data_IF_220864413323
#
_entry.id   IF_220864413323
#
_cell.length_a   1.000
_cell.length_b   1.000
_cell.length_c   1.000
_cell.angle_alpha   90.00
_cell.angle_beta   90.00
_cell.angle_gamma   90.00
#
_symmetry.space_group_name_H-M   'P 1'
#
loop_
_entity.id
_entity.type
_entity.pdbx_description
1 polymer ?
#
# COMPACT_ATOMS: atom_id res chain seq x y z
N UNK A 1 -6.05 -16.93 -15.04
CA UNK A 1 -6.79 -15.44 -15.45
C UNK A 1 -7.77 -15.85 -15.25
N UNK A 2 -8.61 -14.32 -14.82
CA UNK A 2 -9.69 -14.40 -14.41
C UNK A 2 -10.71 -14.58 -15.48
N UNK A 3 -12.54 -15.22 -15.34
CA UNK A 3 -13.41 -14.88 -15.94
C UNK A 3 -14.34 -13.74 -15.44
N UNK A 4 -14.72 -12.90 -16.66
CA UNK A 4 -15.66 -11.59 -16.25
C UNK A 4 -15.48 -10.66 -15.24
N UNK A 5 -13.51 -10.67 -14.77
CA UNK A 5 -13.63 -9.89 -13.60
C UNK A 5 -13.89 -10.70 -12.23
N UNK A 6 -13.57 -11.87 -12.32
CA UNK A 6 -13.71 -12.57 -11.27
C UNK A 6 -12.52 -14.15 -11.43
N UNK A 7 -12.28 -14.16 -10.17
CA UNK A 7 -10.96 -15.01 -10.19
C UNK A 7 -11.98 -16.35 -9.54
N UNK A 8 -11.70 -17.63 -10.29
CA UNK A 8 -12.50 -18.67 -10.11
C UNK A 8 -12.00 -19.05 -9.00
N UNK A 9 -12.97 -19.50 -8.24
CA UNK A 9 -13.16 -20.23 -7.03
C UNK A 9 -13.07 -19.23 -5.27
N UNK A 10 -13.62 -17.98 -5.67
CA UNK A 10 -14.09 -17.14 -4.49
C UNK A 10 -15.59 -16.95 -4.94
N UNK A 11 -16.23 -16.45 -3.58
CA UNK A 11 -17.59 -16.27 -3.30
C UNK A 11 -18.29 -14.87 -3.84
N UNK A 12 -18.76 -14.21 -4.77
CA UNK A 12 -19.02 -13.00 -5.25
C UNK A 12 -19.73 -12.10 -4.25
N UNK A 13 -20.32 -13.22 -2.98
CA UNK A 13 -21.62 -12.22 -2.49
C UNK A 13 -20.52 -11.61 -1.19
N UNK A 14 -19.29 -12.39 -0.77
CA UNK A 14 -18.49 -11.48 0.17
C UNK A 14 -17.53 -10.93 -0.45
N UNK A 15 -17.38 -10.58 -1.27
CA UNK A 15 -16.45 -9.52 -2.63
C UNK A 15 -16.92 -8.40 -1.60
N UNK A 16 -16.11 -6.96 -1.32
CA UNK A 16 -14.63 -7.25 -1.46
C UNK A 16 -14.20 -8.07 0.21
N UNK A 17 -13.21 -9.04 0.23
CA UNK A 17 -12.75 -9.24 1.25
C UNK A 17 -12.11 -8.59 1.47
N UNK A 18 -11.59 -8.53 3.12
CA UNK A 18 -10.59 -7.64 3.59
C UNK A 18 -10.65 -8.26 5.11
N UNK A 19 -9.08 -8.27 5.59
CA UNK A 19 -9.13 -8.55 7.10
C UNK A 19 -8.08 -10.22 6.99
N UNK A 20 -8.07 -11.16 8.36
CA UNK A 20 -7.02 -12.29 8.22
C UNK A 20 -7.72 -13.18 7.02
N UNK A 21 -9.18 -13.73 7.01
CA UNK A 21 -9.26 -14.08 5.91
C UNK A 21 -9.21 -14.20 4.42
N UNK A 22 -8.48 -13.19 4.21
CA UNK A 22 -8.33 -12.58 2.79
C UNK A 22 -7.03 -12.85 2.24
N UNK A 23 -6.78 -13.36 1.13
CA UNK A 23 -6.08 -14.10 0.40
C UNK A 23 -5.32 -13.02 0.43
N UNK A 24 -3.52 -13.23 0.19
CA UNK A 24 -2.21 -12.21 0.40
C UNK A 24 -2.08 -11.55 -0.71
N UNK A 25 -3.37 -11.19 -1.36
CA UNK A 25 -2.79 -10.20 -2.37
C UNK A 25 -3.74 -9.13 -3.23
N UNK A 26 -3.49 -8.54 -3.92
CA UNK A 26 -4.17 -7.07 -4.05
C UNK A 26 -5.52 -7.83 -5.24
N UNK A 27 -6.63 -7.05 -4.66
CA UNK A 27 -7.76 -7.20 -5.41
C UNK A 27 -7.22 -6.38 -7.16
N UNK A 28 -7.55 -7.43 -8.18
CA UNK A 28 -7.62 -7.64 -9.06
C UNK A 28 -8.26 -6.28 -10.03
N UNK A 29 -9.57 -5.94 -9.19
CA UNK A 29 -10.21 -4.52 -9.66
C UNK A 29 -10.78 -3.73 -8.65
N UNK A 30 -10.37 -2.63 -8.17
CA UNK A 30 -11.08 -1.82 -7.46
C UNK A 30 -11.63 -0.81 -8.12
N UNK A 31 -12.51 0.16 -7.74
CA UNK A 31 -13.47 1.69 -8.08
C UNK A 31 -12.06 2.42 -7.61
N UNK A 32 -11.73 3.89 -8.53
CA UNK A 32 -11.10 4.63 -8.03
C UNK A 32 -12.18 6.08 -8.15
N UNK A 33 -12.13 6.93 -7.31
CA UNK A 33 -12.69 8.33 -7.16
C UNK A 33 -12.11 9.29 -7.28
N UNK A 34 -12.21 10.07 -8.07
CA UNK A 34 -11.76 11.37 -8.26
C UNK A 34 -12.89 13.07 -8.00
N UNK A 35 -12.43 13.79 -7.01
CA UNK A 35 -12.84 14.58 -6.81
C UNK A 35 -12.37 15.73 -7.47
N UNK A 36 -12.86 16.64 -8.24
CA UNK A 36 -12.63 18.16 -8.32
C UNK A 36 -13.31 19.41 -8.11
N UNK A 37 -12.28 19.56 -7.19
CA UNK A 37 -12.86 21.14 -5.95
C UNK A 37 -12.03 22.32 -7.21
N UNK A 38 -13.25 23.55 -6.64
CA UNK A 38 -12.64 24.87 -7.42
C UNK A 38 -14.11 24.79 -8.66
N UNK A 39 -14.89 24.02 -8.41
CA UNK A 39 -16.04 24.44 -9.73
C UNK A 39 -16.86 25.37 -9.13
N UNK A 40 -17.55 25.71 -10.91
CA UNK A 40 -18.80 26.80 -10.70
C UNK A 40 -20.22 26.07 -9.42
N UNK A 41 -20.11 27.12 -8.53
CA UNK A 41 -21.69 26.73 -7.56
C UNK A 41 -20.71 25.99 -6.52
N UNK A 42 -19.14 25.48 -6.41
CA UNK A 42 -18.96 25.24 -5.18
C UNK A 42 -19.15 25.54 -4.02
N UNK A 43 -19.42 25.30 -2.87
CA UNK A 43 -19.21 26.15 -1.18
C UNK A 43 -18.47 24.96 -0.14
N UNK A 44 -18.66 25.40 0.79
CA UNK A 44 -17.93 24.76 1.96
C UNK A 44 -19.00 23.26 2.09
N UNK A 45 -20.16 23.55 1.66
CA UNK A 45 -20.83 22.07 2.34
C UNK A 45 -20.71 21.11 1.52
N UNK A 46 -20.44 21.13 -0.08
CA UNK A 46 -19.81 20.64 -0.57
C UNK A 46 -18.37 19.81 -0.36
N UNK A 47 -17.66 20.01 0.24
CA UNK A 47 -16.79 19.68 0.86
C UNK A 47 -17.37 18.53 1.93
N UNK A 48 -17.94 19.39 2.93
CA UNK A 48 -18.62 18.00 3.39
C UNK A 48 -19.56 16.89 3.44
N UNK A 49 -20.29 16.94 1.98
CA UNK A 49 -20.62 16.40 1.59
C UNK A 49 -20.01 15.00 1.02
N UNK A 50 -18.90 15.59 0.28
CA UNK A 50 -18.29 14.63 -0.24
C UNK A 50 -17.70 13.64 0.92
N UNK A 51 -17.17 14.38 1.93
CA UNK A 51 -16.11 13.39 3.08
C UNK A 51 -17.30 12.22 3.43
N UNK A 52 -18.80 12.97 3.90
CA UNK A 52 -19.55 12.04 4.44
C UNK A 52 -20.00 11.18 3.50
N UNK A 53 -19.84 11.23 1.85
CA UNK A 53 -20.20 9.95 1.13
C UNK A 53 -18.89 8.73 1.00
N UNK A 54 -17.38 9.71 1.15
CA UNK A 54 -16.05 8.77 1.31
C UNK A 54 -16.40 8.28 2.88
N UNK A 55 -17.00 8.47 3.87
CA UNK A 55 -16.99 8.03 5.08
C UNK A 55 -18.40 6.65 4.96
N UNK A 56 -18.73 7.00 4.43
CA UNK A 56 -20.23 5.91 4.25
C UNK A 56 -19.83 4.80 3.43
N UNK A 57 -18.79 4.82 2.07
CA UNK A 57 -18.24 3.93 1.46
C UNK A 57 -17.55 3.38 2.84
N UNK A 58 -16.42 3.79 3.46
CA UNK A 58 -15.59 3.36 4.69
C UNK A 58 -16.50 2.47 5.28
N UNK A 59 -17.26 2.94 6.24
CA UNK A 59 -17.95 2.25 6.81
C UNK A 59 -19.17 1.29 7.21
N UNK A 60 -19.49 1.27 5.14
CA UNK A 60 -20.38 0.09 4.63
C UNK A 60 -19.22 -1.05 4.30
N UNK A 61 -17.95 -0.85 4.34
CA UNK A 61 -17.04 -2.14 4.47
C UNK A 61 -16.21 -1.90 2.91
N UNK A 62 -16.74 -1.08 2.14
CA UNK A 62 -16.26 -1.65 0.73
C UNK A 62 -15.59 -0.54 0.57
N UNK A 63 -14.07 -0.95 -0.56
CA UNK A 63 -13.13 -1.08 -0.74
C UNK A 63 -12.76 0.28 -2.28
N UNK A 64 -11.72 1.04 -2.18
CA UNK A 64 -11.63 1.50 -3.12
C UNK A 64 -10.08 1.51 -3.57
N UNK A 65 -10.05 1.55 -4.83
CA UNK A 65 -8.24 1.63 -5.20
C UNK A 65 -7.40 2.79 -4.40
N UNK A 66 -8.21 4.04 -4.87
CA UNK A 66 -7.55 5.63 -5.11
C UNK A 66 -8.89 6.64 -4.96
N UNK A 67 -8.36 7.56 -3.80
CA UNK A 67 -8.88 8.79 -4.24
C UNK A 67 -7.94 9.57 -4.80
N UNK A 68 -8.43 10.21 -5.32
CA UNK A 68 -7.44 11.71 -6.21
C UNK A 68 -8.42 12.88 -5.96
N UNK A 69 -7.87 13.68 -5.14
CA UNK A 69 -8.69 14.77 -4.84
C UNK A 69 -7.48 15.89 -5.37
N UNK A 70 -8.14 16.68 -6.59
CA UNK A 70 -7.94 18.16 -7.67
C UNK A 70 -8.40 19.05 -7.18
N UNK A 71 -7.72 20.02 -7.48
CA UNK A 71 -8.52 21.20 -7.80
C UNK A 71 -8.44 21.72 -9.60
N UNK A 72 -9.55 22.42 -10.03
CA UNK A 72 -10.11 22.57 -11.22
C UNK A 72 -9.06 23.58 -11.84
N UNK A 73 -8.83 23.62 -13.30
CA UNK A 73 -8.25 24.19 -14.49
C UNK A 73 -9.49 24.57 -15.05
N UNK A 74 -9.42 25.89 -15.37
CA UNK A 74 -10.30 26.80 -16.58
C UNK A 74 -9.28 26.19 -17.38
N UNK A 75 -10.17 26.34 -18.90
CA UNK A 75 -9.63 26.44 -19.83
C UNK A 75 -10.99 27.64 -21.13
N UNK A 76 -10.03 27.63 -21.87
CA UNK A 76 -10.86 28.62 -22.56
C UNK A 76 -12.01 27.95 -23.54
N UNK A 77 -13.36 27.95 -23.75
CA UNK A 77 -14.28 27.50 -24.05
C UNK A 77 -14.86 26.46 -23.20
N UNK A 78 -14.91 26.23 -22.21
CA UNK A 78 -15.48 25.35 -21.02
C UNK A 78 -16.24 26.29 -20.21
N UNK A 79 -17.26 26.00 -19.88
CA UNK A 79 -18.11 26.65 -18.52
C UNK A 79 -17.33 27.03 -17.39
N UNK A 80 -16.52 26.76 -17.22
CA UNK A 80 -15.19 27.22 -16.01
C UNK A 80 -14.32 28.70 -16.80
N UNK A 81 -14.41 28.61 -17.85
CA UNK A 81 -13.47 29.72 -18.64
C UNK A 81 -13.83 31.30 -18.03
N UNK A 82 -15.04 31.48 -17.89
CA UNK A 82 -15.65 32.51 -16.63
C UNK A 82 -15.69 32.41 -15.67
N UNK A 83 -15.62 31.37 -14.72
CA UNK A 83 -15.91 30.95 -13.43
C UNK A 83 -14.31 31.67 -12.94
N UNK A 84 -13.08 30.58 -13.87
CA UNK A 84 -11.62 30.79 -13.66
C UNK A 84 -11.45 30.14 -12.49
N UNK A 85 -10.22 29.93 -11.75
CA UNK A 85 -9.76 29.68 -10.88
C UNK A 85 -10.05 30.24 -9.39
N UNK A 86 -10.86 31.11 -8.97
CA UNK A 86 -11.36 32.06 -8.48
C UNK A 86 -11.74 30.86 -7.05
N UNK A 87 -12.81 30.50 -7.20
CA UNK A 87 -13.60 29.35 -6.22
C UNK A 87 -11.99 28.45 -5.81
N UNK A 88 -11.60 27.69 -6.53
CA UNK A 88 -10.03 27.08 -5.53
C UNK A 88 -9.52 27.96 -5.24
N UNK A 89 -8.62 28.90 -5.55
CA UNK A 89 -7.75 30.16 -4.59
C UNK A 89 -8.83 30.39 -3.70
N UNK A 90 -9.74 30.83 -3.40
CA UNK A 90 -10.63 31.15 -2.15
C UNK A 90 -10.91 30.50 -1.27
N UNK A 91 -10.82 29.29 -1.82
CA UNK A 91 -11.00 28.15 -1.07
C UNK A 91 -9.87 27.03 -0.56
N UNK A 92 -8.59 27.68 -0.79
CA UNK A 92 -7.14 27.17 -0.80
C UNK A 92 -6.79 26.48 0.56
N UNK A 93 -7.03 27.13 1.45
CA UNK A 93 -6.95 26.44 2.92
C UNK A 93 -7.94 25.31 3.67
N UNK A 94 -9.27 25.70 2.68
CA UNK A 94 -10.09 24.70 2.91
C UNK A 94 -10.09 23.44 2.55
N UNK A 95 -9.72 23.49 1.14
CA UNK A 95 -9.13 22.67 0.10
C UNK A 95 -7.94 21.38 0.60
N UNK A 96 -6.84 21.77 1.66
CA UNK A 96 -5.17 21.60 2.31
C UNK A 96 -6.06 20.87 3.19
N UNK A 97 -6.73 21.55 4.12
CA UNK A 97 -7.59 20.95 5.55
C UNK A 97 -8.54 19.49 5.17
N UNK A 98 -9.27 19.66 3.93
CA UNK A 98 -10.50 18.65 3.58
C UNK A 98 -8.81 17.13 3.17
N UNK A 99 -8.14 17.77 2.30
CA UNK A 99 -7.00 16.68 1.26
C UNK A 99 -6.90 15.87 2.24
N UNK A 100 -5.98 17.26 3.62
CA UNK A 100 -5.32 16.20 4.51
C UNK A 100 -6.21 15.40 5.49
N UNK A 101 -7.81 15.63 6.03
CA UNK A 101 -8.37 14.58 6.73
C UNK A 101 -8.84 13.40 5.92
N UNK A 102 -8.78 13.53 4.51
CA UNK A 102 -9.16 12.29 3.39
C UNK A 102 -8.61 11.61 3.42
N UNK A 103 -6.87 11.93 3.98
CA UNK A 103 -5.92 11.05 3.71
C UNK A 103 -5.81 10.64 4.76
N UNK A 104 -5.93 10.70 6.18
CA UNK A 104 -5.34 10.22 7.50
C UNK A 104 -6.83 9.35 7.83
N UNK A 105 -7.97 9.79 7.74
CA UNK A 105 -9.01 9.16 7.86
C UNK A 105 -9.67 8.29 7.15
N UNK A 106 -9.19 8.66 5.42
CA UNK A 106 -10.09 7.04 4.11
C UNK A 106 -9.05 6.67 3.83
N UNK A 107 -7.79 7.33 2.90
CA UNK A 107 -7.11 6.91 2.10
C UNK A 107 -6.07 5.90 2.93
N UNK A 108 -5.88 6.01 4.28
CA UNK A 108 -4.68 5.38 4.82
C UNK A 108 -5.24 4.16 5.54
N UNK A 109 -6.39 3.82 5.95
CA UNK A 109 -7.48 3.26 6.44
C UNK A 109 -7.62 2.36 5.20
N UNK A 110 -8.27 2.97 4.12
CA UNK A 110 -8.51 1.81 2.85
C UNK A 110 -7.24 1.44 1.91
N UNK A 111 -5.89 2.02 2.22
CA UNK A 111 -4.51 1.69 1.70
C UNK A 111 -4.73 0.21 3.01
N UNK A 112 -4.18 0.35 3.89
CA UNK A 112 -4.20 -1.13 5.19
C UNK A 112 -5.02 -2.00 4.78
N UNK A 113 -6.47 -2.10 4.17
CA UNK A 113 -7.68 -2.43 3.97
C UNK A 113 -7.52 -3.40 2.53
N UNK A 114 -6.86 -2.52 1.22
CA UNK A 114 -6.40 -3.27 0.32
C UNK A 114 -4.98 -4.04 0.26
N UNK A 115 -4.08 -3.75 1.32
CA UNK A 115 -2.95 -4.37 1.14
C UNK A 115 -2.21 -4.36 2.40
N UNK A 116 -3.12 -5.25 3.15
CA UNK A 116 -2.49 -5.50 4.53
C UNK A 116 -1.06 -6.17 4.78
N UNK A 117 -0.41 -5.98 5.66
CA UNK A 117 0.93 -6.53 5.99
C UNK A 117 1.15 -8.06 5.79
N UNK A 118 1.92 -9.02 4.87
CA UNK A 118 1.89 -10.15 4.43
C UNK A 118 1.37 -10.31 2.62
N UNK A 119 0.51 -9.41 2.31
CA UNK A 119 0.29 -9.31 1.01
C UNK A 119 1.64 -9.01 0.02
N UNK A 120 1.87 -10.38 -0.86
CA UNK A 120 2.46 -10.16 -1.90
C UNK A 120 2.41 -9.64 -2.71
N UNK A 121 3.36 -8.27 -3.09
CA UNK A 121 3.30 -7.74 -4.95
C UNK A 121 3.92 -8.39 -6.21
N UNK A 122 3.37 -9.18 -6.94
CA UNK A 122 4.51 -10.20 -7.29
C UNK A 122 4.78 -8.86 -8.84
N UNK A 123 6.43 -9.14 -9.33
CA UNK A 123 7.13 -8.33 -10.53
C UNK A 123 7.43 -6.99 -10.19
N UNK A 124 7.78 -6.55 -9.07
CA UNK A 124 7.50 -5.12 -8.43
C UNK A 124 9.17 -4.75 -9.26
N UNK A 125 9.18 -3.66 -10.20
CA UNK A 125 10.45 -3.00 -10.41
C UNK A 125 11.23 -2.03 -9.73
N UNK A 126 12.21 -2.47 -9.83
CA UNK A 126 12.84 -1.47 -8.34
C UNK A 126 13.51 -0.01 -9.37
N UNK A 127 13.05 0.88 -9.15
CA UNK A 127 12.39 2.45 -9.91
C UNK A 127 14.48 3.52 -9.79
N UNK A 128 14.18 3.57 -8.31
CA UNK A 128 15.22 4.61 -7.18
C UNK A 128 15.76 4.14 -6.01
N UNK A 129 16.69 4.91 -5.30
CA UNK A 129 17.16 5.01 -4.32
C UNK A 129 16.67 6.68 -3.40
N UNK A 130 16.39 6.50 -2.30
CA UNK A 130 16.05 7.63 -1.60
C UNK A 130 16.00 7.23 -0.30
N UNK A 131 16.79 7.92 0.92
CA UNK A 131 17.11 8.13 2.28
C UNK A 131 16.98 6.35 2.75
N UNK A 132 18.72 5.57 2.09
CA UNK A 132 18.83 4.25 2.39
C UNK A 132 17.73 3.22 2.01
N UNK A 133 17.11 4.20 0.62
CA UNK A 133 16.02 2.52 1.12
C UNK A 133 15.83 2.56 -0.81
N UNK A 134 15.76 1.16 -1.33
CA UNK A 134 14.86 1.23 -2.43
C UNK A 134 13.52 1.40 -3.19
N UNK A 135 12.94 2.35 -4.28
CA UNK A 135 11.91 2.10 -4.35
C UNK A 135 11.65 1.64 -5.66
N UNK A 136 10.13 1.13 -5.68
CA UNK A 136 9.76 0.11 -6.53
C UNK A 136 7.71 0.17 -6.77
N UNK A 137 8.52 -0.09 -7.97
CA UNK A 137 6.43 0.18 -8.57
C UNK A 137 6.21 -1.72 -9.67
N UNK A 138 4.81 -2.00 -9.17
CA UNK A 138 4.35 -3.12 -10.69
C UNK A 138 4.04 -2.59 -11.61
N UNK A 139 4.51 -2.57 -12.81
CA UNK A 139 3.67 -2.50 -14.30
C UNK A 139 2.25 -2.16 -14.07
N UNK A 140 1.35 -1.04 -14.20
CA UNK A 140 -0.18 -0.72 -14.21
C UNK A 140 -0.73 0.67 -14.00
N UNK A 141 -1.61 0.64 -14.43
CA UNK A 141 -2.12 2.53 -14.06
C UNK A 141 -1.90 2.67 -12.65
N UNK A 142 -2.50 2.05 -11.82
CA UNK A 142 -2.57 2.28 -10.65
C UNK A 142 -1.15 1.59 -9.71
N UNK A 143 -0.16 1.73 -9.72
CA UNK A 143 0.43 0.37 -9.19
C UNK A 143 0.62 0.94 -7.28
N UNK A 144 1.11 0.28 -6.68
CA UNK A 144 1.59 0.86 -5.41
C UNK A 144 2.59 1.08 -5.08
N UNK A 145 3.08 2.63 -4.99
CA UNK A 145 4.87 2.66 -4.32
C UNK A 145 5.49 1.83 -3.23
N UNK A 146 6.01 0.87 -3.45
CA UNK A 146 6.90 0.36 -2.24
C UNK A 146 8.21 0.68 -1.73
N UNK A 147 8.37 1.03 -1.16
CA UNK A 147 9.73 1.17 0.10
C UNK A 147 10.59 -0.20 0.63
N UNK A 148 11.58 -0.62 0.06
CA UNK A 148 12.14 -1.39 0.45
C UNK A 148 13.42 -1.05 1.21
N UNK A 149 13.55 -1.90 2.52
CA UNK A 149 15.16 -1.52 2.92
C UNK A 149 16.60 -1.56 2.68
N UNK A 150 17.53 -1.03 2.41
CA UNK A 150 18.72 -1.04 1.47
C UNK A 150 18.36 -0.33 0.27
N UNK A 151 19.92 -0.06 -0.60
CA UNK A 151 19.84 0.20 -1.67
C UNK A 151 20.22 -1.07 -2.07
N UNK A 152 19.65 -1.19 -3.43
CA UNK A 152 19.61 -2.70 -4.65
C UNK A 152 19.64 -1.90 -5.98
N UNK A 153 20.06 -3.24 -6.76
CA UNK A 153 20.46 -3.13 -8.01
C UNK A 153 18.96 -2.61 -8.75
N UNK A 154 19.32 -1.04 -9.44
CA UNK A 154 17.80 -0.84 -10.64
C UNK A 154 17.64 -1.73 -11.31
N UNK A 155 16.38 -1.61 -11.85
CA UNK A 155 16.07 -2.31 -12.63
C UNK A 155 15.76 -3.86 -12.95
N UNK A 156 16.29 -4.64 -11.68
CA UNK A 156 15.57 -5.76 -10.93
C UNK A 156 13.98 -5.82 -11.13
N UNK A 157 13.80 -6.72 -11.02
CA UNK A 157 12.35 -7.13 -11.07
C UNK A 157 12.27 -8.44 -10.01
N UNK A 158 11.24 -8.24 -8.74
CA UNK A 158 11.21 -8.92 -7.42
C UNK A 158 10.07 -8.57 -6.87
N UNK A 159 9.68 -9.85 -6.16
CA UNK A 159 8.39 -9.84 -5.48
C UNK A 159 8.78 -9.54 -4.15
N UNK A 160 7.89 -8.72 -3.94
CA UNK A 160 7.95 -7.65 -2.52
C UNK A 160 6.32 -8.36 -1.58
N UNK A 161 6.78 -8.70 -0.30
CA UNK A 161 5.68 -8.77 0.54
C UNK A 161 5.86 -7.45 1.20
N UNK A 162 4.34 -6.55 1.44
CA UNK A 162 4.14 -5.66 2.27
C UNK A 162 4.12 -5.84 3.76
N UNK A 163 5.10 -4.82 4.44
CA UNK A 163 5.33 -5.43 5.83
C UNK A 163 4.42 -4.08 6.55
N UNK A 164 4.75 -2.73 6.60
CA UNK A 164 3.75 -1.68 6.94
C UNK A 164 3.29 -0.75 5.98
N UNK A 165 3.11 0.60 6.30
CA UNK A 165 2.22 1.44 5.38
C UNK A 165 2.75 2.86 5.73
N UNK A 166 3.11 3.56 4.81
CA UNK A 166 3.45 4.96 4.82
C UNK A 166 2.59 5.75 4.23
N UNK A 167 2.64 7.07 4.42
CA UNK A 167 1.49 7.88 4.07
C UNK A 167 0.62 7.78 2.97
N UNK A 168 1.94 7.40 1.61
CA UNK A 168 0.73 7.08 0.32
C UNK A 168 1.76 5.88 -0.49
N UNK A 169 2.20 4.86 -0.13
CA UNK A 169 2.85 4.34 -0.09
C UNK A 169 3.34 3.22 1.03
N UNK A 170 3.61 1.72 0.22
CA UNK A 170 3.47 0.70 1.22
C UNK A 170 5.21 0.43 1.40
N UNK A 171 5.37 -0.22 2.81
CA UNK A 171 6.44 -0.74 2.50
C UNK A 171 6.84 -2.48 2.86
N UNK A 172 7.81 -2.89 2.59
CA UNK A 172 7.93 -4.00 2.01
C UNK A 172 9.42 -4.98 2.19
N UNK A 173 9.66 -6.22 1.88
CA UNK A 173 10.88 -6.63 1.94
C UNK A 173 10.71 -7.88 0.86
N UNK A 174 11.67 -8.11 0.20
CA UNK A 174 11.60 -9.21 -0.69
C UNK A 174 11.05 -10.70 -0.42
N UNK A 175 10.46 -11.40 -1.07
CA UNK A 175 9.38 -12.51 -0.97
C UNK A 175 9.90 -13.50 -2.38
N UNK A 176 10.48 -14.69 -1.26
CA UNK A 176 10.73 -15.15 0.06
C UNK A 176 11.74 -13.93 0.87
N UNK A 177 11.68 -13.69 1.64
CA UNK A 177 12.54 -13.52 2.78
C UNK A 177 13.68 -14.47 3.28
N UNK A 178 14.95 -14.94 3.11
CA UNK A 178 15.63 -15.29 3.62
C UNK A 178 16.22 -15.55 5.47
N UNK A 179 15.55 -15.43 6.26
CA UNK A 179 15.90 -15.23 7.50
C UNK A 179 17.63 -15.43 7.84
N UNK A 180 18.13 -16.27 7.65
CA UNK A 180 19.90 -16.19 7.43
C UNK A 180 20.70 -15.45 6.81
N UNK A 181 20.06 -15.12 5.37
CA UNK A 181 20.44 -13.80 4.72
C UNK A 181 20.11 -12.02 4.88
N UNK A 182 19.40 -12.20 5.30
CA UNK A 182 18.43 -11.01 5.49
C UNK A 182 19.27 -10.23 5.76
N UNK A 183 19.61 -8.98 5.70
CA UNK A 183 20.11 -7.64 6.47
C UNK A 183 19.49 -7.46 7.98
N UNK A 184 19.58 -6.62 8.81
CA UNK A 184 19.19 -6.19 9.89
C UNK A 184 17.85 -5.05 9.70
N UNK A 185 18.06 -4.58 8.92
CA UNK A 185 16.88 -3.54 8.60
C UNK A 185 15.69 -4.39 7.76
N UNK A 186 16.26 -5.51 6.77
CA UNK A 186 15.07 -6.19 6.21
C UNK A 186 14.15 -6.92 6.96
N UNK A 187 15.07 -7.57 7.97
CA UNK A 187 14.39 -8.27 9.66
C UNK A 187 13.58 -7.52 11.03
N UNK A 188 14.30 -6.27 10.51
CA UNK A 188 13.57 -4.89 11.73
C UNK A 188 12.14 -4.89 10.99
N UNK A 189 12.31 -4.63 9.85
CA UNK A 189 10.92 -4.05 9.07
C UNK A 189 9.88 -5.40 8.96
N UNK A 190 10.38 -6.74 9.34
CA UNK A 190 9.40 -7.64 9.88
C UNK A 190 7.68 -7.20 10.46
N UNK A 191 6.82 -8.01 9.92
CA UNK A 191 5.79 -7.40 11.49
C UNK A 191 5.98 -7.65 12.47
N UNK A 192 6.27 -7.37 13.90
CA UNK A 192 6.04 -7.60 15.26
C UNK A 192 7.48 -8.10 15.42
N UNK A 193 8.56 -7.77 14.48
CA UNK A 193 9.83 -7.80 15.28
C UNK A 193 10.45 -7.06 15.64
N UNK A 194 10.67 -5.79 14.87
CA UNK A 194 11.23 -4.86 15.22
C UNK A 194 12.74 -4.69 15.54
N UNK A 195 13.72 -3.91 15.98
CA UNK A 195 15.22 -4.04 16.16
C UNK A 195 15.54 -4.88 17.07
N UNK A 196 14.67 -4.94 18.38
CA UNK A 196 15.35 -6.16 19.27
C UNK A 196 15.19 -7.54 18.80
N UNK A 197 13.86 -7.43 18.77
CA UNK A 197 13.69 -9.44 17.92
C UNK A 197 14.83 -9.83 16.34
N UNK A 198 14.77 -8.96 15.67
CA UNK A 198 15.85 -8.84 14.33
C UNK A 198 17.50 -9.02 14.89
N UNK A 199 17.72 -8.03 16.17
CA UNK A 199 19.42 -8.61 16.51
C UNK A 199 19.06 -10.04 17.42
N UNK A 200 18.35 -10.54 17.82
CA UNK A 200 17.67 -11.93 18.37
C UNK A 200 17.91 -13.06 17.31
N UNK A 201 17.61 -12.69 15.80
CA UNK A 201 17.45 -13.37 14.62
C UNK A 201 19.11 -13.23 14.37
N UNK A 202 19.70 -12.27 14.19
CA UNK A 202 20.84 -12.08 13.55
C UNK A 202 22.15 -12.79 14.47
N UNK A 203 22.07 -12.94 15.95
CA UNK A 203 22.66 -13.64 16.78
C UNK A 203 22.61 -15.35 17.02
N UNK A 204 21.48 -15.49 16.53
CA UNK A 204 21.38 -17.15 17.02
C UNK A 204 21.15 -17.24 15.18
N UNK A 205 21.74 -17.13 14.42
CA UNK A 205 21.71 -17.74 12.47
C UNK A 205 22.95 -18.85 13.12
N UNK A 206 22.55 -19.71 12.10
CA UNK A 206 21.80 -20.46 10.72
C UNK A 206 20.63 -20.85 11.51
N UNK A 207 18.97 -20.89 11.46
CA UNK A 207 18.10 -21.28 11.74
C UNK A 207 18.21 -22.44 10.20
N UNK A 208 17.42 -23.82 10.28
CA UNK A 208 16.92 -24.57 9.74
C UNK A 208 15.57 -24.34 9.02
N UNK A 209 14.94 -24.01 9.56
CA UNK A 209 13.39 -23.49 9.46
C UNK A 209 13.09 -21.86 9.80
N UNK A 210 12.01 -21.76 9.56
CA UNK A 210 11.57 -20.53 10.05
C UNK A 210 10.57 -20.77 11.34
N UNK A 211 10.27 -21.91 11.39
CA UNK A 211 9.59 -22.55 12.59
C UNK A 211 10.66 -22.24 14.20
N UNK A 212 11.58 -22.52 13.34
CA UNK A 212 12.79 -22.75 14.69
C UNK A 212 12.71 -21.12 14.79
N UNK A 213 13.11 -20.30 14.29
CA UNK A 213 13.23 -18.78 14.03
C UNK A 213 11.99 -18.55 15.14
N UNK A 214 10.44 -18.56 14.72
CA UNK A 214 9.75 -18.20 15.47
C UNK A 214 9.65 -19.11 17.02
N UNK A 215 9.93 -20.23 17.23
CA UNK A 215 10.39 -20.66 18.66
C UNK A 215 11.32 -20.12 19.46
N UNK A 216 12.70 -19.82 18.56
CA UNK A 216 13.23 -19.06 19.53
C UNK A 216 12.80 -17.43 19.42
N UNK A 217 11.82 -16.80 19.01
CA UNK A 217 11.64 -15.63 19.12
C UNK A 217 10.19 -15.75 20.51
N UNK A 218 9.55 -16.93 20.44
CA UNK A 218 7.94 -16.95 21.04
C UNK A 218 7.00 -15.85 20.25
N UNK A 219 7.01 -15.84 18.79
CA UNK A 219 5.96 -15.68 17.80
C UNK A 219 5.78 -16.10 17.04
N UNK A 220 4.98 -16.14 16.07
CA UNK A 220 4.66 -16.32 15.24
C UNK A 220 5.44 -15.19 14.19
N UNK A 221 6.29 -15.91 12.83
CA UNK A 221 7.01 -15.38 11.93
C UNK A 221 6.45 -15.16 10.51
N UNK A 222 6.41 -14.28 9.93
CA UNK A 222 5.14 -14.26 8.50
C UNK A 222 5.31 -15.19 7.66
N UNK A 223 4.95 -15.69 6.89
CA UNK A 223 4.85 -17.11 6.13
C UNK A 223 5.56 -16.64 4.31
N UNK A 224 5.70 -15.99 4.35
CA UNK A 224 6.71 -15.50 3.05
C UNK A 224 8.53 -15.27 3.31
N UNK A 225 8.54 -15.90 4.70
CA UNK A 225 10.02 -16.19 4.54
C UNK A 225 10.53 -17.32 5.08
N UNK A 226 11.43 -17.76 4.74
CA UNK A 226 12.25 -18.78 4.53
C UNK A 226 13.56 -18.91 5.12
N UNK A 227 14.50 -20.47 5.62
CA UNK A 227 15.54 -20.53 6.04
C UNK A 227 16.53 -21.23 5.30
N UNK A 228 17.58 -20.60 4.70
CA UNK A 228 18.31 -21.30 3.66
C UNK A 228 19.40 -21.72 4.15
N UNK A 229 19.73 -23.02 4.74
CA UNK A 229 21.50 -23.08 5.15
C UNK A 229 22.48 -23.09 4.44
N UNK A 230 23.59 -22.67 4.73
CA UNK A 230 24.79 -22.59 3.45
C UNK A 230 24.92 -23.56 2.99
N UNK A 231 24.87 -24.46 3.02
CA UNK A 231 25.06 -25.79 2.59
C UNK A 231 24.50 -25.84 1.91
N UNK A 232 23.33 -25.45 1.25
CA UNK A 232 22.34 -25.92 0.44
C UNK A 232 22.42 -25.50 -1.00
N UNK A 233 23.28 -24.70 -1.39
CA UNK A 233 23.88 -24.09 -2.35
C UNK A 233 24.84 -24.66 -3.44
N UNK A 234 23.38 -25.83 -4.43
CA UNK A 234 23.96 -26.49 -5.75
C UNK A 234 23.14 -25.86 -6.74
#
# INVERSE_FOLDING_TARGET
NEEAGWRPGEDRSAAPTHGADAADRLPKLLPGINLLHGLKGEREKTYELNKQFLQRVSDAGLLLRRINIRQVMAFDGTEMSDTGAQIADDHKQLFKQYKQEVRERIDNPMLQRVAPPGTVLPDVHLEYHQDGRTFGRQLGTYPLLVAVPGERELGRVVDIAITDHGYRSVTGVPAPLDLNRASMDELAALPGLGDQRAGTLVVNRPYDSPDEAAATLGIEIPEFTTARTPEGAD
#
